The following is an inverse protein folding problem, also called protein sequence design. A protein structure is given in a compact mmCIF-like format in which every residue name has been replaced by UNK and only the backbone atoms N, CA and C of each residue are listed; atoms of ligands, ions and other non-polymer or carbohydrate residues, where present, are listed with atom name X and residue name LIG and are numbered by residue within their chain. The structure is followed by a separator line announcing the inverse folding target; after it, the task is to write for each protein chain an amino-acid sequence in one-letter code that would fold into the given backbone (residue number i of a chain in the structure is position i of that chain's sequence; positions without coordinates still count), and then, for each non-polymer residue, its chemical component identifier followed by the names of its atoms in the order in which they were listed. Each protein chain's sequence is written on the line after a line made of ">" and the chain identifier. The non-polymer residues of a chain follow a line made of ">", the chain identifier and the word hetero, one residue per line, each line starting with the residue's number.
data_IF_747321738564
#
_entry.id   IF_747321738564
#
_cell.length_a   1.000
_cell.length_b   1.000
_cell.length_c   1.000
_cell.angle_alpha   90.00
_cell.angle_beta   90.00
_cell.angle_gamma   90.00
#
_symmetry.space_group_name_H-M   'P 1'
#
loop_
_entity.id
_entity.type
_entity.pdbx_description
1 polymer ?
#
# COMPACT_ATOMS: atom_id res chain seq x y z
N UNK A 1 22.97 43.60 -14.51
CA UNK A 1 21.55 43.68 -13.90
C UNK A 1 20.84 42.11 -14.65
N UNK A 2 20.98 41.91 -16.01
CA UNK A 2 19.89 41.02 -16.38
C UNK A 2 19.97 39.84 -15.23
N UNK A 3 21.51 39.77 -15.21
CA UNK A 3 21.57 38.28 -14.97
C UNK A 3 20.91 38.34 -13.02
N UNK A 4 21.22 38.66 -12.43
CA UNK A 4 20.79 39.40 -11.12
C UNK A 4 19.21 39.37 -11.15
N UNK A 5 17.93 39.95 -12.56
CA UNK A 5 17.07 39.87 -12.36
C UNK A 5 16.26 37.91 -12.51
N UNK A 6 17.37 37.83 -13.30
CA UNK A 6 16.66 35.95 -13.46
C UNK A 6 17.19 35.09 -12.29
N UNK A 7 18.00 35.86 -11.69
CA UNK A 7 18.37 35.29 -10.15
C UNK A 7 17.05 35.39 -9.16
N UNK A 8 17.11 36.42 -9.49
CA UNK A 8 15.88 36.94 -8.41
C UNK A 8 14.35 36.32 -8.67
N UNK A 9 14.08 36.09 -10.25
CA UNK A 9 12.84 35.23 -10.52
C UNK A 9 12.91 33.74 -10.13
N UNK A 10 14.04 33.25 -10.46
CA UNK A 10 14.13 31.72 -9.70
C UNK A 10 13.92 31.79 -8.43
N UNK A 11 14.26 32.52 -7.72
CA UNK A 11 14.36 32.38 -6.06
C UNK A 11 12.73 33.07 -5.62
N UNK A 12 11.95 33.98 -6.46
CA UNK A 12 10.55 33.96 -6.10
C UNK A 12 10.25 32.93 -6.44
N UNK A 13 10.38 32.49 -7.53
CA UNK A 13 10.04 31.20 -7.82
C UNK A 13 9.76 29.78 -6.89
N UNK A 14 10.88 29.47 -6.35
CA UNK A 14 11.60 28.84 -5.14
C UNK A 14 10.42 29.60 -4.06
N UNK A 15 10.49 30.73 -3.93
CA UNK A 15 9.50 31.24 -2.41
C UNK A 15 7.85 31.20 -2.61
N UNK A 16 7.74 31.44 -3.94
CA UNK A 16 6.53 31.23 -4.37
C UNK A 16 5.94 29.59 -4.23
N UNK A 17 6.85 28.83 -3.16
CA UNK A 17 6.12 27.63 -3.38
C UNK A 17 5.00 27.29 -4.58
N UNK A 18 5.00 25.97 -4.71
CA UNK A 18 4.49 25.56 -5.55
C UNK A 18 2.70 25.41 -5.06
N UNK A 19 1.86 25.90 -5.94
CA UNK A 19 0.49 26.21 -5.20
C UNK A 19 0.03 24.62 -4.58
N UNK A 20 0.05 25.02 -3.55
CA UNK A 20 -0.13 23.51 -2.42
C UNK A 20 -1.85 23.38 -2.85
N UNK A 21 -2.05 22.37 -3.61
CA UNK A 21 -3.20 22.06 -4.05
C UNK A 21 -4.05 21.81 -2.74
N UNK A 22 -4.90 22.60 -2.09
CA UNK A 22 -5.49 22.37 -0.98
C UNK A 22 -6.23 21.05 -1.42
N UNK A 23 -5.57 20.28 -0.41
CA UNK A 23 -6.33 18.66 -0.40
C UNK A 23 -6.97 18.45 0.42
N UNK A 24 -8.11 18.37 -0.62
CA UNK A 24 -9.70 18.73 0.05
C UNK A 24 -9.93 17.44 0.86
N UNK A 25 -9.71 17.83 2.19
CA UNK A 25 -10.24 16.64 3.44
C UNK A 25 -11.28 15.91 3.17
N UNK A 26 -12.61 16.69 2.69
CA UNK A 26 -13.99 16.27 2.23
C UNK A 26 -13.45 14.77 0.95
N UNK A 27 -12.80 14.72 0.20
CA UNK A 27 -12.08 12.99 -0.12
C UNK A 27 -11.48 12.36 0.38
N UNK A 28 -11.49 12.30 1.45
CA UNK A 28 -10.90 11.06 2.50
C UNK A 28 -11.84 10.59 3.60
N UNK A 29 -11.80 9.30 3.52
CA UNK A 29 -12.80 8.69 4.58
C UNK A 29 -11.95 7.85 5.52
N UNK A 30 -12.41 7.64 6.74
CA UNK A 30 -11.78 6.93 7.70
C UNK A 30 -12.57 5.89 8.31
N UNK A 31 -12.10 4.54 8.04
CA UNK A 31 -12.62 3.04 8.29
C UNK A 31 -13.15 3.42 9.62
N UNK A 32 -14.45 2.43 10.32
CA UNK A 32 -13.98 2.00 11.69
C UNK A 32 -12.95 1.12 12.29
N UNK A 33 -11.79 0.73 11.22
CA UNK A 33 -10.94 -0.17 11.48
C UNK A 33 -9.53 0.91 11.33
N UNK A 34 -9.81 2.27 11.75
CA UNK A 34 -8.61 3.15 11.56
C UNK A 34 -8.05 2.99 10.01
N UNK A 35 -8.18 2.91 9.36
CA UNK A 35 -7.58 2.88 7.64
C UNK A 35 -8.30 4.45 6.89
N UNK A 36 -7.06 5.07 6.19
CA UNK A 36 -8.09 5.94 5.59
C UNK A 36 -7.64 5.67 4.81
N UNK A 37 -8.82 5.96 3.52
CA UNK A 37 -9.50 6.02 2.20
C UNK A 37 -9.51 7.52 1.55
N UNK A 38 -8.89 7.28 0.07
CA UNK A 38 -8.63 8.57 -0.71
C UNK A 38 -9.27 8.78 -2.20
N UNK A 39 -10.64 9.54 -2.40
CA UNK A 39 -11.36 9.07 -3.26
C UNK A 39 -10.97 10.46 -4.58
N UNK A 40 -10.01 11.49 -4.16
CA UNK A 40 -9.30 12.54 -4.70
C UNK A 40 -8.79 12.05 -6.32
N UNK A 41 -7.73 13.29 -6.11
CA UNK A 41 -7.31 12.89 -7.84
C UNK A 41 -5.81 13.60 -7.41
N UNK A 42 -5.44 13.90 -6.44
CA UNK A 42 -3.69 14.11 -5.87
C UNK A 42 -3.03 12.72 -6.56
N UNK A 43 -2.04 13.37 -7.42
CA UNK A 43 -0.88 11.95 -8.23
C UNK A 43 0.15 12.34 -7.99
N UNK A 44 0.43 12.98 -6.70
CA UNK A 44 2.04 12.99 -6.03
C UNK A 44 2.10 12.62 -4.73
N UNK A 45 3.54 11.75 -4.17
CA UNK A 45 4.19 11.24 -3.43
C UNK A 45 4.40 12.49 -2.03
N UNK A 46 4.43 12.19 -0.60
CA UNK A 46 5.06 13.23 0.16
C UNK A 46 6.40 13.77 -0.26
N UNK A 47 7.09 13.29 -0.80
CA UNK A 47 8.37 13.61 -1.35
C UNK A 47 8.15 14.43 -2.56
N UNK A 48 6.62 14.57 -3.17
CA UNK A 48 6.69 15.61 -4.81
C UNK A 48 6.89 14.63 -5.98
N UNK A 49 7.22 12.85 -5.69
CA UNK A 49 7.43 12.01 -6.79
C UNK A 49 6.27 11.85 -7.70
N UNK A 50 6.19 12.20 -8.89
CA UNK A 50 4.70 11.96 -9.28
C UNK A 50 4.46 10.19 -9.51
N UNK A 51 3.43 10.06 -9.80
CA UNK A 51 2.93 8.56 -8.88
C UNK A 51 2.37 8.30 -10.60
N UNK A 52 2.89 7.01 -10.53
CA UNK A 52 2.77 5.89 -12.06
C UNK A 52 1.44 5.47 -12.09
N UNK A 53 0.66 5.52 -13.59
CA UNK A 53 -0.32 5.12 -13.91
C UNK A 53 -0.92 3.59 -13.38
N UNK A 54 -1.77 3.33 -12.46
CA UNK A 54 -2.47 2.26 -11.94
C UNK A 54 -2.30 0.82 -12.92
N UNK A 55 -2.84 1.32 -13.96
CA UNK A 55 -3.01 0.50 -15.13
C UNK A 55 -1.84 0.38 -15.52
N UNK A 56 -1.27 1.09 -16.04
CA UNK A 56 0.61 0.64 -16.66
C UNK A 56 0.87 -0.50 -16.05
N UNK A 57 1.46 -0.62 -15.00
CA UNK A 57 1.64 -1.33 -13.77
C UNK A 57 1.01 -2.89 -13.60
N UNK A 58 -0.20 -2.85 -14.05
CA UNK A 58 -0.82 -4.11 -14.19
C UNK A 58 0.09 -5.15 -15.23
N UNK A 59 0.73 -4.87 -16.22
CA UNK A 59 1.59 -5.34 -17.03
C UNK A 59 2.74 -5.80 -15.95
N UNK A 60 3.38 -5.10 -15.10
CA UNK A 60 4.25 -5.54 -14.16
C UNK A 60 4.25 -6.16 -12.63
N UNK A 61 2.95 -6.02 -12.28
CA UNK A 61 2.74 -6.79 -11.18
C UNK A 61 1.44 -7.23 -11.04
N UNK A 62 0.90 -8.18 -12.30
CA UNK A 62 -0.32 -8.68 -12.85
C UNK A 62 -0.95 -9.54 -11.37
N UNK A 63 -0.31 -10.16 -11.06
CA UNK A 63 -1.14 -11.41 -9.39
C UNK A 63 -1.20 -10.51 -8.66
N UNK A 64 -0.80 -8.92 -8.25
CA UNK A 64 -1.21 -7.83 -7.14
C UNK A 64 -2.48 -7.31 -7.69
N UNK A 65 -2.33 -6.53 -8.39
CA UNK A 65 -3.18 -5.09 -9.10
C UNK A 65 -4.26 -5.78 -9.93
N UNK A 66 -4.15 -7.41 -10.20
CA UNK A 66 -5.53 -8.02 -10.84
C UNK A 66 -6.17 -8.82 -10.20
N UNK A 67 -5.53 -8.98 -8.89
CA UNK A 67 -6.22 -9.81 -7.52
C UNK A 67 -7.84 -9.42 -7.47
N UNK A 68 -8.75 -10.05 -7.15
CA UNK A 68 -10.29 -9.49 -7.39
C UNK A 68 -10.08 -8.83 -5.92
N UNK A 69 -10.78 -8.06 -5.26
CA UNK A 69 -11.04 -6.78 -4.26
C UNK A 69 -9.91 -6.25 -3.98
N UNK A 70 -8.17 -6.40 -5.36
CA UNK A 70 -7.46 -5.47 -4.65
C UNK A 70 -7.92 -3.86 -5.07
N UNK A 71 -8.63 -3.73 -5.81
CA UNK A 71 -9.63 -2.47 -5.79
C UNK A 71 -10.65 -2.24 -5.26
N UNK A 72 -10.70 -2.10 -4.24
CA UNK A 72 -12.62 -2.68 -3.81
C UNK A 72 -13.50 -1.24 -4.42
N UNK A 73 -12.57 0.44 -4.12
CA UNK A 73 -13.07 1.50 -4.26
C UNK A 73 -12.30 2.43 -4.69
N UNK A 74 -11.77 2.82 -5.87
CA UNK A 74 -12.30 2.67 -7.10
C UNK A 74 -11.87 1.75 -7.66
N UNK A 75 -12.03 1.30 -8.79
CA UNK A 75 -11.55 0.29 -9.91
C UNK A 75 -10.30 0.81 -10.52
N UNK A 76 -8.86 0.11 -10.53
CA UNK A 76 -8.32 0.68 -11.07
C UNK A 76 -8.08 1.85 -12.32
N UNK A 77 -9.04 1.47 -13.27
CA UNK A 77 -9.18 2.08 -14.63
C UNK A 77 -9.50 3.49 -14.25
N UNK A 78 -10.05 3.62 -13.11
CA UNK A 78 -11.06 5.31 -12.35
C UNK A 78 -9.69 5.62 -11.52
N UNK A 79 -8.92 4.91 -10.90
CA UNK A 79 -7.80 5.12 -9.69
C UNK A 79 -6.90 6.10 -11.00
N UNK A 80 -6.43 6.05 -11.97
CA UNK A 80 -5.41 6.72 -13.24
C UNK A 80 -4.08 6.46 -12.69
N UNK A 81 -3.37 7.86 -12.16
CA UNK A 81 -2.33 7.50 -10.88
C UNK A 81 -2.32 8.53 -9.66
N UNK A 82 -3.94 8.18 -9.54
CA UNK A 82 -4.09 9.21 -8.12
C UNK A 82 -3.56 8.20 -6.99
N UNK A 83 -3.42 8.93 -5.68
CA UNK A 83 -3.04 8.03 -4.74
C UNK A 83 -4.40 7.47 -4.27
N UNK A 84 -4.04 6.01 -3.76
CA UNK A 84 -4.91 4.94 -3.62
C UNK A 84 -4.58 4.06 -2.24
N UNK A 85 -5.71 3.59 -1.35
CA UNK A 85 -4.93 2.36 -0.51
C UNK A 85 -5.55 1.60 -0.55
N UNK A 86 -5.79 0.39 -1.54
CA UNK A 86 -6.52 -0.54 -2.29
C UNK A 86 -5.90 -1.58 -0.89
N UNK A 87 -4.89 -1.71 -0.30
CA UNK A 87 -4.73 -2.80 0.05
C UNK A 87 -4.79 -2.49 1.92
N UNK A 88 -5.31 -1.90 2.08
CA UNK A 88 -5.95 -1.65 3.54
C UNK A 88 -4.76 -0.74 4.34
N UNK A 89 -3.55 -0.44 3.44
CA UNK A 89 -2.34 0.32 4.45
C UNK A 89 -2.89 1.20 5.54
N UNK A 90 -2.46 0.85 6.60
CA UNK A 90 -2.35 1.57 7.77
C UNK A 90 -1.71 3.14 7.68
N UNK A 91 -0.46 3.15 7.28
CA UNK A 91 0.05 4.38 6.52
C UNK A 91 -0.55 5.25 5.95
N UNK A 92 -2.15 4.53 5.16
CA UNK A 92 -2.70 5.61 4.42
C UNK A 92 -2.76 5.65 3.33
N UNK A 93 -2.94 6.19 2.08
CA UNK A 93 -3.18 6.14 0.61
C UNK A 93 -1.24 6.41 0.18
N UNK A 94 -1.07 5.66 -0.77
CA UNK A 94 0.23 5.55 -1.81
C UNK A 94 -0.25 6.00 -2.77
N UNK A 95 1.32 6.17 -4.24
CA UNK A 95 1.01 5.19 -5.29
C UNK A 95 2.71 4.62 -5.72
N UNK A 96 2.44 3.89 -6.77
CA UNK A 96 4.10 3.72 -7.40
C UNK A 96 4.81 5.19 -7.62
N UNK A 97 6.02 5.19 -8.02
CA UNK A 97 7.09 5.67 -8.19
C UNK A 97 8.14 4.94 -9.36
N UNK A 98 8.67 5.88 -10.16
CA UNK A 98 9.83 5.27 -10.79
C UNK A 98 10.96 6.49 -10.63
N UNK A 99 12.07 5.80 -9.42
CA UNK A 99 13.33 6.84 -9.48
C UNK A 99 14.18 5.52 -10.26
N UNK A 100 15.26 6.54 -10.95
CA UNK A 100 16.89 5.89 -11.94
C UNK A 100 16.23 4.24 -12.09
N UNK A 101 15.07 4.62 -12.62
CA UNK A 101 14.42 3.06 -13.50
C UNK A 101 14.13 1.98 -12.49
N UNK A 102 13.88 1.65 -11.27
CA UNK A 102 13.62 1.21 -9.98
C UNK A 102 12.38 1.66 -9.89
N UNK A 103 11.10 0.54 -9.88
CA UNK A 103 9.41 0.91 -9.47
C UNK A 103 9.54 0.94 -7.75
N UNK A 104 9.05 1.45 -7.01
CA UNK A 104 9.14 1.51 -5.71
C UNK A 104 7.45 2.13 -5.34
N UNK A 105 6.97 1.74 -4.05
CA UNK A 105 6.13 2.50 -3.36
C UNK A 105 6.15 3.84 -2.67
N UNK A 106 5.51 4.45 -2.59
CA UNK A 106 5.69 5.96 -2.03
C UNK A 106 4.54 6.44 -1.36
N UNK A 107 4.44 7.01 -0.25
CA UNK A 107 3.12 7.25 0.56
C UNK A 107 2.89 8.58 0.10
N UNK A 108 1.38 8.93 -0.16
CA UNK A 108 1.07 10.32 -0.15
C UNK A 108 1.03 10.90 1.12
N UNK A 109 1.33 12.64 1.03
CA UNK A 109 0.53 13.35 1.75
C UNK A 109 -1.01 13.82 1.89
N UNK A 110 -1.88 12.74 1.98
CA UNK A 110 -2.62 13.41 1.66
C UNK A 110 -4.06 12.76 2.55
N UNK A 111 -4.90 13.71 3.64
CA UNK A 111 -5.92 12.92 4.69
C UNK A 111 -4.94 12.87 6.09
N UNK A 112 -3.80 13.39 6.03
CA UNK A 112 -3.27 13.98 7.27
C UNK A 112 -4.06 14.36 8.17
N UNK A 113 -5.18 15.05 8.62
CA UNK A 113 -5.78 15.85 9.28
C UNK A 113 -6.67 14.67 9.65
N UNK A 114 -7.11 13.49 9.21
CA UNK A 114 -7.85 12.56 9.71
C UNK A 114 -6.94 11.51 10.19
N UNK A 115 -5.83 11.33 10.37
CA UNK A 115 -4.53 10.29 10.61
C UNK A 115 -4.99 10.29 12.27
N UNK A 116 -5.13 9.10 12.93
CA UNK A 116 -5.31 8.73 14.41
C UNK A 116 -4.09 9.07 15.29
N UNK A 117 -2.75 9.11 14.20
CA UNK A 117 -1.60 9.98 14.36
C UNK A 117 -1.05 11.38 14.41
N UNK A 118 -2.27 12.03 13.92
CA UNK A 118 -1.92 13.51 14.05
C UNK A 118 -2.93 14.20 15.08
N UNK A 119 -3.44 13.71 16.12
CA UNK A 119 -3.55 14.02 17.51
C UNK A 119 -2.47 14.13 18.50
N UNK A 120 -1.36 13.94 18.23
CA UNK A 120 -0.30 14.20 18.71
C UNK A 120 -0.05 15.41 19.59
N UNK A 121 -0.23 15.79 20.82
CA UNK A 121 -0.04 17.08 21.43
C UNK A 121 1.19 17.05 21.12
N UNK A 122 1.66 18.14 20.56
CA UNK A 122 3.16 19.04 20.69
C UNK A 122 3.59 19.05 22.29
N UNK A 123 2.47 19.31 23.05
CA UNK A 123 2.48 18.97 24.58
C UNK A 123 2.61 17.70 24.95
N UNK A 124 4.08 17.36 25.71
CA UNK A 124 4.17 16.14 26.03
C UNK A 124 3.36 16.50 27.80
N UNK A 125 2.16 16.39 27.50
CA UNK A 125 1.48 16.23 28.66
C UNK A 125 0.90 14.62 29.06
N UNK A 126 1.69 13.90 30.11
CA UNK A 126 1.39 12.72 30.90
C UNK A 126 0.94 11.44 30.06
N UNK A 127 2.06 10.55 29.81
CA UNK A 127 1.90 9.31 29.37
C UNK A 127 0.73 8.50 29.97
N UNK A 128 0.24 8.57 30.89
CA UNK A 128 -0.23 7.97 31.69
C UNK A 128 -1.90 7.28 31.35
N UNK A 129 -2.63 8.78 30.68
CA UNK A 129 -3.77 8.66 30.66
C UNK A 129 -4.44 8.16 29.03
N UNK A 130 -3.30 8.65 27.78
CA UNK A 130 -3.76 7.96 26.40
C UNK A 130 -3.30 6.77 26.34
N UNK A 131 -2.98 5.86 26.86
CA UNK A 131 -2.25 5.03 26.83
C UNK A 131 -3.46 3.59 27.25
N UNK A 132 -4.35 3.90 28.34
CA UNK A 132 -5.12 2.61 29.29
C UNK A 132 -6.10 2.99 28.07
N UNK A 133 -6.78 3.91 26.80
CA UNK A 133 -8.14 3.65 26.20
C UNK A 133 -7.85 3.19 24.57
N UNK A 134 -6.13 3.19 24.27
CA UNK A 134 -5.65 2.37 23.48
C UNK A 134 -5.12 1.24 23.56
N UNK A 135 -5.54 0.55 24.33
CA UNK A 135 -5.30 -0.48 24.92
C UNK A 135 -6.36 -1.55 25.20
N UNK A 136 -7.14 -0.45 25.46
CA UNK A 136 -8.56 -1.80 25.80
C UNK A 136 -9.60 -1.52 24.41
N UNK A 137 -8.99 -0.78 23.15
CA UNK A 137 -10.60 -0.88 22.20
C UNK A 137 -10.85 -1.96 21.06
N UNK A 138 -10.47 -3.40 21.67
CA UNK A 138 -10.87 -4.24 20.68
C UNK A 138 -9.70 -4.30 19.51
N UNK A 139 -9.68 -3.05 19.20
CA UNK A 139 -8.87 -2.68 18.24
C UNK A 139 -7.66 -4.07 17.67
N UNK A 140 -6.95 -4.06 18.24
CA UNK A 140 -5.74 -5.01 18.26
C UNK A 140 -6.36 -6.40 18.45
N UNK A 141 -7.17 -7.14 19.27
CA UNK A 141 -8.01 -7.72 19.21
C UNK A 141 -8.62 -8.62 17.74
N UNK A 142 -9.44 -7.49 17.07
CA UNK A 142 -9.51 -8.19 15.99
C UNK A 142 -8.15 -7.97 14.72
N UNK A 143 -7.16 -7.01 15.28
CA UNK A 143 -6.02 -7.23 14.24
C UNK A 143 -5.54 -8.60 14.49
N UNK A 144 -5.41 -9.22 15.37
CA UNK A 144 -4.75 -10.46 16.09
C UNK A 144 -5.71 -11.60 15.70
N UNK A 145 -7.21 -11.55 15.17
CA UNK A 145 -7.57 -12.46 14.39
C UNK A 145 -7.52 -12.35 13.32
N UNK A 146 -7.73 -11.45 12.66
CA UNK A 146 -7.23 -10.89 11.60
C UNK A 146 -6.24 -11.53 10.49
N UNK A 147 -5.03 -11.36 11.61
CA UNK A 147 -3.71 -12.17 11.34
C UNK A 147 -3.26 -13.50 11.17
N UNK A 148 -4.23 -14.09 12.08
CA UNK A 148 -4.97 -15.35 12.19
C UNK A 148 -5.32 -16.01 11.34
N UNK A 149 -6.27 -15.43 10.53
CA UNK A 149 -7.17 -16.30 9.67
C UNK A 149 -6.00 -15.66 8.48
N UNK A 150 -5.53 -14.85 8.35
CA UNK A 150 -4.41 -14.55 7.29
C UNK A 150 -3.55 -15.82 7.43
N UNK A 151 -2.61 -16.11 9.14
CA UNK A 151 -1.97 -16.97 8.63
C UNK A 151 -2.08 -18.60 8.65
N UNK A 152 -4.02 -19.21 9.25
CA UNK A 152 -4.51 -20.11 8.55
C UNK A 152 -4.83 -20.08 7.06
N UNK A 153 -5.39 -19.05 6.29
CA UNK A 153 -5.47 -18.97 5.16
C UNK A 153 -3.65 -19.24 4.16
N UNK A 154 -2.70 -18.86 4.86
CA UNK A 154 -0.98 -19.58 4.16
C UNK A 154 -1.25 -21.11 4.65
N UNK A 155 -1.04 -21.67 5.81
CA UNK A 155 -1.15 -22.73 6.16
C UNK A 155 -2.07 -23.91 5.02
N UNK A 156 -3.11 -23.36 4.94
CA UNK A 156 -3.53 -23.99 4.07
C UNK A 156 -3.24 -24.15 2.55
N UNK A 157 -2.90 -22.93 1.63
CA UNK A 157 -2.35 -23.25 0.59
C UNK A 157 -1.45 -23.95 0.74
N UNK A 158 -0.34 -23.33 1.83
CA UNK A 158 1.12 -24.16 1.87
C UNK A 158 1.18 -25.78 1.75
N UNK A 159 -0.64 -26.23 2.34
CA UNK A 159 -0.54 -27.35 2.51
C UNK A 159 -1.05 -28.27 1.16
N UNK A 160 -1.76 -27.40 0.59
CA UNK A 160 -2.19 -27.79 -0.91
C UNK A 160 -0.75 -27.97 -1.84
N UNK A 161 -0.40 -26.91 -2.08
CA UNK A 161 1.50 -27.55 -2.52
C UNK A 161 2.53 -28.21 -2.45
N UNK A 162 2.10 -28.75 -1.09
CA UNK A 162 3.11 -29.67 -0.41
C UNK A 162 2.65 -31.07 -1.04
N UNK A 163 1.29 -30.93 -1.36
CA UNK A 163 0.38 -32.32 -1.59
C UNK A 163 0.48 -32.55 -2.77
N UNK A 164 0.20 -31.43 -3.64
CA UNK A 164 1.11 -31.46 -5.41
C UNK A 164 2.28 -32.06 -5.54
N UNK A 165 2.98 -30.85 -4.82
CA UNK A 165 4.78 -31.78 -5.06
C UNK A 165 4.75 -33.52 -4.52
N UNK A 166 4.36 -33.85 -3.33
CA UNK A 166 4.08 -35.36 -2.79
C UNK A 166 3.79 -36.12 -3.60
N UNK A 167 2.35 -36.14 -4.70
CA UNK A 167 2.01 -36.70 -5.79
C UNK A 167 2.57 -36.70 -7.14
N UNK A 168 3.42 -35.20 -7.02
CA UNK A 168 4.21 -35.53 -8.36
C UNK A 168 6.19 -36.80 -8.27
N UNK A 169 6.02 -36.62 -7.17
CA UNK A 169 6.93 -37.55 -6.86
C UNK A 169 6.69 -38.78 -6.35
N UNK A 170 5.59 -39.00 -6.22
CA UNK A 170 5.04 -40.62 -6.09
C UNK A 170 4.98 -40.60 -7.58
N UNK A 171 4.46 -40.11 -8.20
CA UNK A 171 4.13 -40.62 -9.69
C UNK A 171 5.42 -40.74 -10.51
N UNK A 172 6.57 -39.68 -10.23
CA UNK A 172 8.29 -40.08 -10.70
C UNK A 172 8.53 -41.25 -10.50
N UNK A 173 8.44 -41.70 -8.97
CA UNK A 173 9.30 -42.75 -8.27
C UNK A 173 8.74 -44.24 -8.93
N UNK A 174 6.88 -44.09 -9.05
CA UNK A 174 6.19 -45.64 -9.81
C UNK A 174 7.25 -45.60 -11.08
N UNK A 175 7.34 -44.56 -11.93
CA UNK A 175 8.10 -44.82 -13.27
C UNK A 175 9.58 -44.81 -13.00
N UNK A 176 10.38 -44.59 -12.42
CA UNK A 176 11.35 -44.95 -12.42
C UNK A 176 11.44 -46.56 -11.83
N UNK A 177 10.70 -46.90 -10.72
CA UNK A 177 10.58 -48.10 -10.38
C UNK A 177 10.21 -49.24 -11.51
N UNK A 178 9.25 -48.86 -12.63
CA UNK A 178 8.59 -49.89 -13.33
C UNK A 178 10.58 -49.93 -14.43
N UNK A 179 10.96 -48.66 -14.57
CA UNK A 179 11.85 -48.46 -15.40
C UNK A 179 13.27 -49.38 -15.08
N UNK A 180 13.10 -49.88 -14.00
CA UNK A 180 14.13 -50.77 -13.64
C UNK A 180 13.72 -52.45 -13.71
N UNK A 181 12.19 -52.26 -13.22
CA UNK A 181 11.99 -54.00 -13.42
C UNK A 181 11.90 -54.44 -14.82
N UNK A 182 12.01 -53.39 -15.89
CA UNK A 182 11.96 -53.88 -17.20
C UNK A 182 13.58 -54.08 -17.53
N UNK A 183 14.50 -53.33 -17.05
CA UNK A 183 15.91 -53.76 -17.68
C UNK A 183 16.83 -54.49 -16.80
N UNK A 184 16.07 -55.55 -16.45
CA UNK A 184 16.50 -56.83 -15.12
C UNK A 184 15.99 -58.11 -15.84
#
# INVERSE_FOLDING_TARGET
>A
MLLHLLTIITIINSLTGKPIIARNVSDCTLTEDGILLYHGKHSFTKFEHECLPWNDLQTIFTEIITEPNFFKDPSVKLAKNYCRNPNMNINGPWCFIQNDGIISMEECDVCQSLSPRSTLPTDIGSIDEVTSDYINDGFFQNLRDELKRYAAYIREKFKEIVERIKKSLRKIRSKISEQFRYNT
#
